data_IF_687058174242
#
_entry.id   IF_687058174242
#
_cell.length_a   1.000
_cell.length_b   1.000
_cell.length_c   1.000
_cell.angle_alpha   90.00
_cell.angle_beta   90.00
_cell.angle_gamma   90.00
#
_symmetry.space_group_name_H-M   'P 1'
#
loop_
_entity.id
_entity.type
_entity.pdbx_description
1 polymer ?
#
# COMPACT_ATOMS: atom_id res chain seq x y z
N UNK A 1 21.73 -1.80 18.86
CA UNK A 1 21.75 -3.49 17.79
C UNK A 1 20.47 -3.86 16.95
N UNK A 2 20.98 -3.16 15.69
CA UNK A 2 19.90 -3.61 14.74
C UNK A 2 18.94 -4.81 14.50
N UNK A 3 17.83 -4.23 14.96
CA UNK A 3 16.50 -5.28 14.76
C UNK A 3 16.61 -5.25 12.92
N UNK A 4 17.47 -6.29 12.94
CA UNK A 4 17.46 -7.45 11.09
C UNK A 4 16.20 -7.80 11.25
N UNK A 5 15.02 -7.51 10.00
CA UNK A 5 13.87 -8.20 10.03
C UNK A 5 14.41 -9.54 10.18
N UNK A 6 13.90 -9.93 10.97
CA UNK A 6 13.72 -11.56 11.11
C UNK A 6 13.24 -12.25 9.95
N UNK A 7 13.62 -12.27 8.95
CA UNK A 7 12.91 -12.69 7.56
C UNK A 7 12.50 -14.09 7.72
N UNK A 8 11.27 -14.44 7.44
CA UNK A 8 10.71 -15.98 8.21
C UNK A 8 11.18 -16.72 7.25
N UNK A 9 12.76 -17.86 8.00
CA UNK A 9 12.83 -19.05 7.71
C UNK A 9 11.97 -19.91 6.96
N UNK A 10 10.99 -19.63 7.33
CA UNK A 10 9.71 -21.06 7.02
C UNK A 10 8.92 -21.01 5.82
N UNK A 11 9.12 -19.74 5.36
CA UNK A 11 8.55 -19.34 3.49
C UNK A 11 9.71 -19.96 2.93
N UNK A 12 11.02 -20.09 2.94
CA UNK A 12 11.83 -20.79 1.85
C UNK A 12 11.85 -21.85 1.47
N UNK A 13 12.26 -22.43 0.21
CA UNK A 13 12.63 -23.62 0.45
C UNK A 13 13.72 -23.88 0.34
N UNK A 14 13.32 -25.26 0.97
CA UNK A 14 14.81 -25.57 1.79
C UNK A 14 16.09 -26.74 0.91
N UNK A 15 15.48 -26.77 -0.30
CA UNK A 15 16.30 -27.05 -1.73
C UNK A 15 15.07 -27.03 -2.85
N UNK A 16 15.90 -27.39 -3.85
CA UNK A 16 15.36 -27.03 -5.07
C UNK A 16 14.30 -27.52 -5.29
N UNK A 17 13.09 -26.84 -5.62
CA UNK A 17 11.97 -27.51 -5.82
C UNK A 17 11.34 -27.42 -7.41
N UNK A 18 11.29 -28.60 -8.25
CA UNK A 18 10.45 -28.67 -9.86
C UNK A 18 8.89 -28.11 -9.46
N UNK A 19 8.37 -27.59 -10.24
CA UNK A 19 7.05 -26.78 -10.40
C UNK A 19 6.79 -27.22 -11.83
N UNK A 20 5.31 -27.97 -11.63
CA UNK A 20 5.43 -28.96 -13.01
C UNK A 20 3.80 -28.63 -13.52
N UNK A 21 4.14 -27.57 -14.38
CA UNK A 21 2.51 -27.04 -15.24
C UNK A 21 2.70 -27.99 -16.42
N UNK A 22 1.51 -27.43 -17.06
CA UNK A 22 1.00 -28.45 -18.30
C UNK A 22 1.96 -27.90 -19.63
N UNK A 23 2.92 -28.55 -20.65
CA UNK A 23 3.80 -28.35 -21.57
C UNK A 23 2.88 -27.77 -22.81
N UNK A 24 1.50 -27.75 -22.78
CA UNK A 24 0.73 -27.45 -24.25
C UNK A 24 0.36 -26.11 -24.20
N UNK A 25 0.14 -25.68 -23.14
CA UNK A 25 0.25 -24.21 -23.00
C UNK A 25 0.34 -23.36 -21.44
N UNK A 26 0.75 -22.21 -21.55
CA UNK A 26 1.02 -21.50 -20.34
C UNK A 26 -0.27 -20.87 -19.05
N UNK A 27 -0.11 -21.17 -17.80
CA UNK A 27 -0.44 -20.88 -16.81
C UNK A 27 -0.74 -19.59 -16.18
N UNK A 28 0.07 -19.05 -16.83
CA UNK A 28 0.22 -17.37 -16.38
C UNK A 28 1.87 -17.22 -16.20
N UNK A 29 2.37 -16.64 -15.46
CA UNK A 29 3.81 -15.88 -15.00
C UNK A 29 3.82 -16.46 -13.71
N UNK A 30 5.02 -16.98 -13.33
CA UNK A 30 5.94 -16.75 -12.18
C UNK A 30 6.96 -16.72 -11.74
N UNK A 31 6.71 -16.09 -10.77
CA UNK A 31 7.94 -14.70 -10.00
C UNK A 31 8.38 -15.72 -9.08
N UNK A 32 10.01 -15.36 -9.46
CA UNK A 32 11.17 -16.22 -8.26
C UNK A 32 11.36 -15.13 -7.93
N UNK A 33 11.51 -15.06 -6.29
CA UNK A 33 12.58 -14.17 -5.83
C UNK A 33 13.31 -14.93 -4.71
N UNK A 34 14.39 -14.33 -4.53
CA UNK A 34 15.56 -14.93 -3.67
C UNK A 34 15.23 -14.27 -2.61
N UNK A 35 15.31 -14.81 -1.12
CA UNK A 35 14.89 -14.92 0.11
C UNK A 35 15.92 -13.72 0.77
N UNK A 36 15.67 -13.01 1.58
CA UNK A 36 16.72 -11.71 2.82
C UNK A 36 18.37 -11.17 1.81
N UNK A 37 17.90 -10.85 0.47
CA UNK A 37 19.10 -9.90 -0.37
C UNK A 37 17.78 -8.63 -1.27
N UNK A 38 18.79 -7.56 -0.58
CA UNK A 38 18.17 -6.39 -0.98
C UNK A 38 18.47 -6.35 -2.48
N UNK A 39 18.97 -6.87 -2.82
CA UNK A 39 19.32 -6.92 -4.78
C UNK A 39 18.92 -8.19 -5.50
N UNK A 40 17.26 -7.68 -5.44
CA UNK A 40 15.96 -8.32 -6.34
C UNK A 40 16.69 -8.72 -7.69
N UNK A 41 17.18 -9.98 -7.30
CA UNK A 41 17.51 -11.35 -8.93
C UNK A 41 15.67 -11.84 -8.95
N UNK A 42 14.53 -11.12 -9.26
CA UNK A 42 13.63 -11.12 -9.51
C UNK A 42 13.33 -12.12 -11.15
N UNK A 43 12.92 -13.20 -11.02
CA UNK A 43 13.05 -14.27 -12.18
C UNK A 43 11.27 -14.25 -12.75
N UNK A 44 11.03 -13.53 -13.37
CA UNK A 44 9.81 -14.06 -14.21
C UNK A 44 9.98 -14.73 -15.56
N UNK A 45 8.81 -15.80 -15.24
CA UNK A 45 8.91 -17.32 -15.94
C UNK A 45 7.91 -17.42 -17.19
N UNK A 46 8.23 -17.85 -17.64
CA UNK A 46 6.63 -18.51 -18.38
C UNK A 46 5.85 -19.89 -17.36
N UNK A 47 4.95 -19.83 -17.06
CA UNK A 47 4.69 -21.40 -16.34
C UNK A 47 3.89 -22.20 -17.01
N UNK A 48 4.73 -23.16 -17.61
CA UNK A 48 4.87 -24.03 -18.81
C UNK A 48 5.61 -24.92 -18.60
N UNK A 49 5.34 -26.39 -18.16
CA UNK A 49 6.33 -27.47 -18.58
C UNK A 49 7.02 -27.09 -17.18
N UNK A 50 8.07 -27.99 -16.78
CA UNK A 50 9.44 -27.58 -15.79
C UNK A 50 9.99 -26.23 -15.36
N UNK A 51 9.35 -25.89 -14.06
CA UNK A 51 10.17 -24.62 -13.67
C UNK A 51 10.83 -24.93 -12.35
N UNK A 52 11.82 -25.03 -11.81
CA UNK A 52 12.72 -25.26 -11.32
C UNK A 52 13.29 -23.66 -10.47
N UNK A 53 12.94 -23.32 -8.89
CA UNK A 53 12.46 -23.16 -7.71
C UNK A 53 13.89 -23.09 -6.93
N UNK A 54 14.80 -22.41 -7.14
CA UNK A 54 16.35 -22.87 -6.62
C UNK A 54 15.72 -22.49 -4.89
N UNK A 55 16.81 -23.35 -4.46
CA UNK A 55 16.84 -23.12 -2.48
C UNK A 55 16.87 -21.98 -2.20
N UNK A 56 16.22 -21.65 -0.96
CA UNK A 56 16.06 -19.98 -0.91
C UNK A 56 15.37 -18.85 -1.55
N UNK A 57 14.48 -19.25 -2.50
CA UNK A 57 13.95 -18.78 -3.02
C UNK A 57 12.26 -19.03 -2.92
N UNK A 58 11.13 -18.27 -3.12
CA UNK A 58 9.65 -18.04 -3.10
C UNK A 58 9.46 -18.05 -4.39
N UNK A 59 8.22 -18.62 -5.03
CA UNK A 59 7.64 -18.53 -6.06
C UNK A 59 5.92 -17.99 -6.09
N UNK A 60 5.62 -17.24 -6.67
CA UNK A 60 4.50 -16.21 -6.98
C UNK A 60 3.92 -16.67 -8.07
N UNK A 61 2.94 -17.27 -8.11
CA UNK A 61 2.19 -17.71 -9.61
C UNK A 61 1.20 -16.37 -9.69
N UNK A 62 0.86 -15.79 -10.90
CA UNK A 62 0.06 -14.52 -11.53
C UNK A 62 -0.36 -14.92 -12.38
N UNK A 63 -2.17 -15.49 -12.90
CA UNK A 63 -2.53 -15.82 -14.04
C UNK A 63 -3.32 -14.18 -14.31
N UNK A 64 -2.57 -14.38 -15.56
CA UNK A 64 -2.88 -12.62 -16.12
C UNK A 64 -4.23 -12.11 -16.72
N UNK A 65 -4.52 -10.57 -15.85
CA UNK A 65 -5.83 -10.20 -16.60
C UNK A 65 -6.68 -10.48 -17.64
N UNK A 66 -7.84 -10.83 -17.21
CA UNK A 66 -8.69 -11.70 -18.38
C UNK A 66 -8.84 -12.59 -18.58
N UNK A 67 -7.87 -13.30 -18.17
CA UNK A 67 -7.99 -14.87 -18.49
C UNK A 67 -8.26 -15.40 -16.91
N UNK A 68 -9.73 -16.20 -17.00
CA UNK A 68 -9.88 -16.75 -15.92
C UNK A 68 -9.21 -17.92 -15.58
N UNK A 69 -8.68 -17.99 -14.27
CA UNK A 69 -7.85 -19.28 -13.63
C UNK A 69 -8.69 -20.37 -13.57
N UNK A 70 -10.04 -20.29 -13.46
CA UNK A 70 -11.21 -21.38 -13.22
C UNK A 70 -10.41 -22.31 -12.30
N UNK A 71 -10.83 -23.71 -12.40
CA UNK A 71 -10.70 -24.82 -11.25
C UNK A 71 -8.78 -24.98 -10.57
N UNK A 72 -8.08 -24.22 -11.68
CA UNK A 72 -6.43 -24.92 -10.71
C UNK A 72 -6.26 -26.05 -10.66
N UNK A 73 -6.53 -27.14 -11.93
CA UNK A 73 -6.53 -28.59 -11.66
C UNK A 73 -4.87 -29.12 -11.45
N UNK A 74 -3.81 -28.00 -12.40
CA UNK A 74 -2.86 -28.29 -12.28
C UNK A 74 -1.88 -28.09 -11.03
N UNK A 75 -2.67 -27.13 -9.59
CA UNK A 75 -2.04 -27.43 -8.71
C UNK A 75 -2.41 -29.10 -8.10
N UNK A 76 -2.85 -29.86 -8.44
CA UNK A 76 -3.17 -31.19 -7.95
C UNK A 76 -1.32 -32.17 -8.67
N UNK A 77 -0.53 -31.74 -9.10
CA UNK A 77 0.58 -31.78 -9.72
C UNK A 77 1.51 -30.97 -9.05
N UNK A 78 1.57 -29.67 -8.06
CA UNK A 78 2.41 -29.21 -7.97
C UNK A 78 2.60 -29.38 -6.26
N UNK A 79 3.68 -29.72 -5.45
CA UNK A 79 4.13 -30.09 -3.88
C UNK A 79 2.89 -28.86 -3.28
N UNK A 80 3.04 -29.35 -1.97
CA UNK A 80 1.50 -28.39 -1.32
C UNK A 80 2.10 -27.11 -1.04
N UNK A 81 3.56 -27.10 -0.55
CA UNK A 81 4.53 -25.67 -0.06
C UNK A 81 5.15 -25.41 -1.32
N UNK A 82 4.57 -25.14 -2.56
CA UNK A 82 4.81 -24.83 -3.73
C UNK A 82 5.31 -23.69 -4.59
N UNK A 83 4.01 -22.71 -3.68
CA UNK A 83 3.39 -21.61 -4.10
C UNK A 83 3.67 -20.85 -2.59
N UNK A 84 4.41 -19.42 -2.43
CA UNK A 84 4.55 -18.30 -1.81
C UNK A 84 3.23 -17.15 -1.64
N UNK A 85 2.67 -17.10 -3.28
CA UNK A 85 1.82 -16.05 -3.67
C UNK A 85 1.01 -16.39 -4.66
N UNK A 86 -0.20 -16.24 -4.65
CA UNK A 86 -0.84 -16.38 -6.00
C UNK A 86 -1.91 -15.39 -6.23
N UNK A 87 -1.81 -14.59 -7.47
CA UNK A 87 -2.90 -13.72 -7.93
C UNK A 87 -3.95 -14.12 -9.07
N UNK A 88 -4.81 -14.55 -9.47
CA UNK A 88 -5.37 -14.02 -10.56
C UNK A 88 -7.22 -13.98 -10.51
N UNK A 89 -7.82 -13.85 -11.37
CA UNK A 89 -8.83 -13.66 -12.10
C UNK A 89 -10.23 -14.72 -11.77
N UNK A 90 -11.25 -14.95 -12.06
CA UNK A 90 -12.39 -15.98 -12.05
C UNK A 90 -12.24 -17.63 -11.15
N UNK A 91 -10.95 -17.54 -10.11
CA UNK A 91 -11.14 -18.71 -9.80
C UNK A 91 -12.17 -19.34 -8.73
N UNK A 92 -12.98 -20.22 -9.60
CA UNK A 92 -13.57 -20.96 -9.07
C UNK A 92 -13.63 -21.80 -7.60
N UNK A 93 -14.83 -22.30 -7.25
CA UNK A 93 -15.52 -23.00 -5.79
C UNK A 93 -14.19 -24.34 -5.97
N UNK A 94 -14.33 -25.13 -6.97
CA UNK A 94 -12.81 -26.27 -6.85
C UNK A 94 -11.38 -25.38 -6.81
N UNK A 95 -11.11 -24.32 -7.81
CA UNK A 95 -9.44 -23.90 -7.88
C UNK A 95 -9.64 -22.97 -6.20
N UNK A 96 -10.51 -22.46 -5.35
CA UNK A 96 -10.21 -22.35 -4.00
C UNK A 96 -9.83 -23.25 -3.34
N UNK A 97 -10.39 -24.86 -3.61
CA UNK A 97 -10.56 -25.82 -2.77
C UNK A 97 -8.95 -26.52 -3.26
N UNK A 98 -8.87 -26.11 -3.87
CA UNK A 98 -7.25 -26.66 -4.76
C UNK A 98 -6.33 -25.57 -3.87
N UNK A 99 -6.59 -24.64 -3.93
CA UNK A 99 -5.32 -23.09 -3.29
C UNK A 99 -5.16 -23.85 -1.86
N UNK A 100 -6.37 -23.67 -1.04
CA UNK A 100 -6.29 -23.94 0.19
C UNK A 100 -5.44 -25.30 0.95
N UNK A 101 -4.92 -25.99 -0.35
CA UNK A 101 -4.39 -27.03 -0.15
C UNK A 101 -2.52 -26.37 0.22
N UNK A 102 -2.40 -25.70 -0.74
CA UNK A 102 -0.70 -24.85 -0.19
C UNK A 102 -0.53 -24.11 0.83
N UNK A 103 0.06 -24.88 1.53
CA UNK A 103 0.39 -24.39 2.86
C UNK A 103 1.02 -23.36 3.48
N UNK A 104 2.13 -23.13 1.87
CA UNK A 104 3.08 -21.77 2.40
C UNK A 104 2.52 -20.06 1.59
N UNK A 105 1.27 -20.73 1.10
CA UNK A 105 0.49 -19.22 0.77
C UNK A 105 0.32 -18.33 1.51
N UNK A 106 1.41 -17.14 1.34
CA UNK A 106 1.04 -15.98 2.59
C UNK A 106 0.14 -15.19 2.16
N UNK A 107 0.63 -14.87 0.45
CA UNK A 107 -0.42 -13.94 -0.22
C UNK A 107 -1.36 -14.41 -1.35
N UNK A 108 -2.34 -13.98 -1.38
CA UNK A 108 -3.82 -14.09 -2.43
C UNK A 108 -4.16 -12.98 -2.83
N UNK A 109 -4.38 -12.98 -3.82
CA UNK A 109 -5.09 -11.77 -4.41
C UNK A 109 -6.10 -12.76 -5.43
N UNK A 110 -7.44 -12.11 -5.56
CA UNK A 110 -8.53 -12.74 -6.42
C UNK A 110 -9.50 -11.87 -6.84
N UNK A 111 -9.65 -11.74 -8.40
CA UNK A 111 -9.99 -10.83 -8.74
C UNK A 111 -11.52 -11.75 -9.45
N UNK A 112 -12.99 -11.22 -8.85
CA UNK A 112 -14.15 -11.94 -9.36
C UNK A 112 -14.12 -13.45 -9.18
N UNK A 113 -13.98 -14.12 -7.33
CA UNK A 113 -13.89 -15.45 -8.39
C UNK A 113 -14.97 -16.06 -8.20
N UNK A 114 -15.55 -17.03 -9.01
CA UNK A 114 -16.78 -17.93 -8.94
C UNK A 114 -16.83 -18.27 -7.60
N UNK A 115 -16.86 -18.41 -6.54
CA UNK A 115 -17.14 -18.76 -5.47
C UNK A 115 -18.31 -18.36 -4.41
N UNK A 116 -19.08 -19.25 -3.74
CA UNK A 116 -19.42 -18.71 -2.48
C UNK A 116 -18.78 -18.12 -1.50
N UNK A 117 -19.73 -17.80 0.17
CA UNK A 117 -19.07 -17.85 1.16
C UNK A 117 -18.63 -18.96 1.22
N UNK A 118 -19.04 -20.16 1.20
CA UNK A 118 -18.58 -21.80 1.56
C UNK A 118 -17.14 -21.99 0.92
N UNK A 119 -17.01 -21.41 -0.44
CA UNK A 119 -15.64 -21.12 -1.14
C UNK A 119 -15.06 -20.97 -0.57
N UNK A 120 -15.13 -19.57 -0.59
CA UNK A 120 -13.96 -18.33 0.11
C UNK A 120 -13.96 -18.75 1.66
N UNK A 121 -14.55 -19.19 2.19
CA UNK A 121 -14.39 -19.62 3.48
C UNK A 121 -12.81 -20.24 3.63
N UNK A 122 -12.47 -21.48 2.83
CA UNK A 122 -11.27 -21.68 2.60
C UNK A 122 -10.04 -21.34 2.87
N UNK A 123 -10.20 -20.26 2.40
CA UNK A 123 -9.25 -18.96 2.65
C UNK A 123 -8.44 -19.34 4.13
N UNK A 124 -9.31 -19.24 4.96
CA UNK A 124 -8.82 -19.61 6.48
C UNK A 124 -8.16 -20.37 6.83
N UNK A 125 -8.51 -21.42 6.28
CA UNK A 125 -7.45 -22.92 6.41
C UNK A 125 -5.74 -22.40 5.92
N UNK A 126 -5.41 -21.49 5.37
CA UNK A 126 -4.24 -21.36 4.89
C UNK A 126 -3.55 -21.32 5.98
N UNK A 127 -2.33 -22.00 6.45
CA UNK A 127 -1.78 -21.43 8.17
C UNK A 127 -0.91 -20.27 7.83
N UNK A 128 -0.58 -20.33 6.67
CA UNK A 128 0.15 -19.15 6.27
C UNK A 128 0.08 -17.98 6.17
N UNK A 129 -1.85 -17.69 5.69
CA UNK A 129 -1.84 -16.55 5.06
C UNK A 129 -2.07 -14.96 5.78
N UNK A 130 -1.04 -14.36 5.08
CA UNK A 130 -0.99 -12.89 6.29
C UNK A 130 -1.29 -11.68 5.22
N UNK A 131 -1.53 -12.21 3.70
CA UNK A 131 -1.79 -10.95 2.63
C UNK A 131 -3.37 -11.40 1.66
N UNK A 132 -4.38 -10.61 2.29
CA UNK A 132 -5.37 -11.59 1.35
C UNK A 132 -6.08 -10.33 0.40
N UNK A 133 -6.32 -9.98 -0.79
CA UNK A 133 -6.97 -9.38 -1.62
C UNK A 133 -7.90 -9.77 -2.59
N UNK A 134 -9.06 -9.01 -2.43
CA UNK A 134 -10.23 -9.86 -3.05
C UNK A 134 -11.21 -8.88 -3.60
N UNK A 135 -11.17 -9.10 -4.82
CA UNK A 135 -12.32 -8.27 -5.58
C UNK A 135 -13.62 -9.04 -5.87
N UNK A 136 -14.48 -8.97 -4.77
CA UNK A 136 -16.13 -9.69 -5.02
C UNK A 136 -17.46 -9.40 -4.69
N UNK A 137 -17.91 -9.63 -5.99
CA UNK A 137 -19.21 -8.84 -5.97
C UNK A 137 -20.23 -10.21 -5.53
N UNK A 138 -19.64 -11.17 -5.69
CA UNK A 138 -20.92 -12.58 -5.90
C UNK A 138 -20.99 -12.98 -4.56
N UNK A 139 -20.66 -12.81 -3.26
CA UNK A 139 -20.43 -13.48 -2.09
C UNK A 139 -21.19 -12.22 -1.21
N UNK A 140 -22.01 -12.86 -0.45
CA UNK A 140 -22.70 -11.71 0.71
C UNK A 140 -21.77 -11.13 1.52
N UNK A 141 -20.70 -12.50 1.70
CA UNK A 141 -19.43 -11.78 2.81
C UNK A 141 -19.41 -11.96 3.86
N UNK A 142 -20.66 -13.28 4.47
CA UNK A 142 -20.14 -14.12 5.61
C UNK A 142 -19.30 -14.93 6.13
N UNK A 143 -18.47 -14.94 4.97
CA UNK A 143 -16.98 -15.72 4.87
C UNK A 143 -15.74 -14.98 5.89
N UNK A 144 -16.16 -13.46 5.62
CA UNK A 144 -15.10 -12.90 6.24
C UNK A 144 -14.97 -12.85 8.19
N UNK A 145 -15.71 -13.24 8.08
CA UNK A 145 -15.86 -13.76 10.33
C UNK A 145 -15.05 -15.28 10.33
N UNK A 146 -15.35 -16.41 9.04
CA UNK A 146 -14.34 -17.41 9.11
C UNK A 146 -11.97 -16.78 9.34
N UNK A 147 -12.53 -15.72 8.48
CA UNK A 147 -10.41 -15.38 8.88
C UNK A 147 -10.70 -14.87 10.27
N UNK A 148 -11.28 -14.69 11.14
CA UNK A 148 -11.11 -14.51 12.73
C UNK A 148 -9.85 -15.83 13.16
N UNK A 149 -8.93 -15.29 13.44
CA UNK A 149 -7.60 -16.34 14.09
C UNK A 149 -6.69 -16.82 12.95
N UNK A 150 -6.54 -16.31 11.59
CA UNK A 150 -6.04 -16.64 10.44
C UNK A 150 -4.69 -16.53 10.83
N UNK A 151 -4.48 -15.55 11.28
CA UNK A 151 -2.90 -14.42 11.48
C UNK A 151 -2.80 -13.48 10.46
N UNK A 152 -3.51 -13.52 9.38
CA UNK A 152 -4.56 -12.25 8.39
C UNK A 152 -3.72 -10.98 8.68
N UNK A 153 -2.63 -10.19 8.26
CA UNK A 153 -2.36 -9.09 8.51
C UNK A 153 -2.82 -8.02 7.56
N UNK A 154 -2.82 -8.29 6.15
CA UNK A 154 -3.55 -7.40 5.30
C UNK A 154 -4.44 -7.83 4.61
N UNK A 155 -5.65 -6.69 4.30
CA UNK A 155 -6.70 -7.31 4.16
C UNK A 155 -7.02 -6.03 3.15
N UNK A 156 -7.71 -6.42 1.68
CA UNK A 156 -8.19 -5.39 0.80
C UNK A 156 -9.77 -6.30 0.55
N UNK A 157 -10.22 -5.56 0.49
CA UNK A 157 -11.75 -5.49 0.23
C UNK A 157 -12.30 -4.91 -1.22
N UNK A 158 -12.58 -5.20 -2.42
CA UNK A 158 -13.09 -4.46 -3.58
C UNK A 158 -14.43 -5.00 -3.64
N UNK A 159 -15.42 -4.27 -3.48
CA UNK A 159 -17.12 -4.98 -4.05
C UNK A 159 -17.91 -3.41 -4.39
N UNK A 160 -19.03 -3.70 -5.13
CA UNK A 160 -20.22 -2.62 -5.22
C UNK A 160 -20.57 -2.43 -3.90
N UNK A 161 -20.99 -3.08 -3.37
CA UNK A 161 -21.79 -3.23 -2.15
C UNK A 161 -20.76 -3.42 -0.79
N UNK A 162 -20.45 -3.26 0.26
CA UNK A 162 -19.92 -3.63 1.37
C UNK A 162 -21.23 -3.52 2.23
N UNK A 163 -22.00 -4.63 2.83
CA UNK A 163 -23.09 -4.66 3.95
C UNK A 163 -22.49 -4.43 5.28
N UNK A 164 -23.40 -4.46 6.32
CA UNK A 164 -23.52 -4.48 7.68
C UNK A 164 -23.07 -5.77 7.95
N UNK A 165 -23.19 -6.73 7.50
CA UNK A 165 -22.36 -8.78 7.96
C UNK A 165 -21.29 -8.50 7.79
N UNK A 166 -20.94 -8.22 6.20
CA UNK A 166 -19.87 -8.38 5.77
C UNK A 166 -18.81 -7.23 6.28
N UNK A 167 -19.06 -6.17 7.34
CA UNK A 167 -18.12 -5.32 7.92
C UNK A 167 -18.20 -6.20 9.46
N UNK A 168 -19.18 -6.63 9.95
CA UNK A 168 -19.36 -7.60 11.10
C UNK A 168 -18.42 -8.55 11.37
N UNK A 169 -18.05 -9.22 9.74
CA UNK A 169 -17.31 -10.11 10.00
C UNK A 169 -16.20 -9.82 10.04
N UNK A 170 -15.44 -8.60 8.85
CA UNK A 170 -14.13 -8.35 9.07
C UNK A 170 -13.72 -7.73 10.33
N UNK A 171 -15.01 -7.15 10.99
CA UNK A 171 -14.36 -6.51 13.11
C UNK A 171 -14.11 -7.51 13.55
N UNK A 172 -14.11 -8.94 13.03
CA UNK A 172 -13.36 -9.97 14.08
C UNK A 172 -12.39 -10.53 13.96
N UNK A 173 -11.70 -9.92 12.53
CA UNK A 173 -10.36 -10.50 12.17
C UNK A 173 -8.90 -9.90 13.22
N UNK A 174 -8.93 -10.43 14.22
CA UNK A 174 -7.97 -9.94 15.30
C UNK A 174 -6.24 -10.08 14.70
N UNK A 175 -5.69 -9.34 14.70
CA UNK A 175 -3.87 -9.07 14.00
C UNK A 175 -3.92 -8.28 12.87
N UNK A 176 -5.05 -7.38 12.09
CA UNK A 176 -5.09 -6.88 11.01
C UNK A 176 -4.14 -5.59 11.35
N UNK A 177 -2.89 -5.21 10.45
CA UNK A 177 -2.18 -4.43 10.75
C UNK A 177 -2.82 -3.35 9.45
N UNK A 178 -2.95 -3.78 8.30
CA UNK A 178 -3.86 -2.60 6.99
C UNK A 178 -5.59 -3.23 6.47
N UNK A 179 -6.27 -2.54 6.79
CA UNK A 179 -7.48 -2.71 6.11
C UNK A 179 -7.71 -1.85 5.05
N UNK A 180 -8.20 -2.36 3.74
CA UNK A 180 -8.37 -1.50 2.60
C UNK A 180 -10.31 -1.98 2.44
N UNK A 181 -10.53 -1.13 2.40
CA UNK A 181 -12.14 -0.89 1.83
C UNK A 181 -12.58 -0.21 0.56
N UNK A 182 -12.28 -1.09 -0.34
CA UNK A 182 -12.90 0.05 -1.82
C UNK A 182 -13.89 -0.47 -2.41
N UNK A 183 -15.17 0.33 -1.68
CA UNK A 183 -16.56 0.01 -1.67
C UNK A 183 -17.83 1.01 -2.88
N UNK A 184 -17.91 0.66 -3.74
CA UNK A 184 -18.89 2.05 -4.57
C UNK A 184 -20.44 2.52 -3.96
N UNK A 185 -20.85 1.04 -2.56
CA UNK A 185 -21.83 1.63 -1.86
C UNK A 185 -20.96 0.89 -0.67
N UNK A 186 -21.02 1.26 0.88
CA UNK A 186 -20.59 1.10 1.75
C UNK A 186 -21.72 1.39 3.12
N UNK A 187 -21.82 0.13 3.59
CA UNK A 187 -22.86 0.42 4.86
C UNK A 187 -22.59 1.13 5.69
N UNK A 188 -22.42 2.52 5.85
CA UNK A 188 -22.01 3.51 7.00
C UNK A 188 -22.46 3.46 8.29
N UNK A 189 -23.20 2.81 8.48
CA UNK A 189 -23.98 2.51 10.22
C UNK A 189 -23.15 1.35 10.64
N UNK A 190 -22.64 -0.25 9.61
CA UNK A 190 -21.99 -1.42 9.72
C UNK A 190 -20.53 -0.73 10.40
N UNK A 191 -20.21 0.63 9.73
CA UNK A 191 -18.23 0.82 10.50
C UNK A 191 -18.61 0.58 11.51
N UNK A 192 -19.03 0.84 12.25
CA UNK A 192 -19.21 0.67 13.65
C UNK A 192 -18.33 -0.28 14.31
N UNK A 193 -18.69 -1.68 13.97
CA UNK A 193 -17.69 -3.05 14.11
C UNK A 193 -17.00 -2.87 13.61
N UNK A 194 -15.80 -2.02 12.77
CA UNK A 194 -14.56 -2.03 12.98
C UNK A 194 -13.60 -1.64 13.92
N UNK A 195 -14.45 -0.96 14.50
CA UNK A 195 -14.06 -0.05 16.37
C UNK A 195 -13.51 -1.78 16.93
N UNK A 196 -13.23 -2.50 16.81
CA UNK A 196 -12.70 -3.93 17.04
C UNK A 196 -11.67 -4.18 16.85
N UNK A 197 -10.85 -3.66 16.07
CA UNK A 197 -9.66 -4.14 15.52
C UNK A 197 -8.30 -3.41 15.63
N UNK A 198 -8.38 -4.92 17.18
CA UNK A 198 -7.28 -4.32 18.12
C UNK A 198 -5.81 -4.83 16.57
N UNK A 199 -4.77 -3.89 16.98
CA UNK A 199 -3.34 -3.76 16.30
C UNK A 199 -3.82 -3.01 14.94
N UNK A 200 -5.01 -2.26 14.44
CA UNK A 200 -4.99 -1.80 12.90
C UNK A 200 -3.85 -0.53 13.26
N UNK A 201 -3.07 -0.19 11.99
CA UNK A 201 -2.42 0.56 12.14
C UNK A 201 -2.89 1.91 10.93
N UNK A 202 -3.41 0.87 9.64
CA UNK A 202 -3.91 1.86 8.65
C UNK A 202 -5.54 1.64 8.14
N UNK A 203 -6.10 1.83 8.15
CA UNK A 203 -7.53 2.17 7.38
C UNK A 203 -7.39 3.01 6.32
N UNK A 204 -8.04 2.06 5.10
CA UNK A 204 -8.68 2.97 4.01
C UNK A 204 -10.20 2.82 3.64
N UNK A 205 -10.74 3.93 3.56
CA UNK A 205 -12.53 3.80 3.13
C UNK A 205 -12.28 4.36 2.03
N UNK A 206 -12.32 3.59 0.14
CA UNK A 206 -12.75 4.61 -0.41
C UNK A 206 -13.90 4.30 -1.28
N UNK A 207 -14.81 4.91 -0.84
CA UNK A 207 -16.11 4.88 -1.13
C UNK A 207 -17.04 5.76 -1.84
N UNK A 208 -18.24 5.91 -2.98
CA UNK A 208 -18.97 6.86 -3.25
C UNK A 208 -20.17 6.99 -2.60
N UNK A 209 -20.43 6.17 -1.39
CA UNK A 209 -21.71 6.46 -0.23
C UNK A 209 -21.00 7.90 0.71
N UNK A 210 -21.73 8.44 0.52
CA UNK A 210 -21.80 9.81 1.70
C UNK A 210 -21.53 9.44 3.30
N UNK A 211 -20.46 9.97 3.97
CA UNK A 211 -20.03 9.57 5.16
C UNK A 211 -19.70 11.24 5.62
N UNK A 212 -20.38 11.22 6.93
CA UNK A 212 -20.33 12.01 8.07
C UNK A 212 -19.55 11.82 8.93
N UNK A 213 -18.60 12.94 9.76
CA UNK A 213 -17.66 12.83 10.98
C UNK A 213 -18.29 11.50 11.28
N UNK A 214 -19.64 11.68 11.90
CA UNK A 214 -20.59 10.30 13.16
C UNK A 214 -20.69 9.26 12.85
N UNK A 215 -19.74 8.49 11.42
CA UNK A 215 -19.95 7.28 10.64
C UNK A 215 -18.13 7.15 11.03
N UNK A 216 -17.53 7.90 11.10
CA UNK A 216 -15.53 7.62 11.22
C UNK A 216 -15.23 8.00 13.00
N UNK A 217 -16.47 7.84 13.78
CA UNK A 217 -16.10 8.32 15.36
C UNK A 217 -15.70 6.65 15.82
N UNK A 218 -15.81 5.43 15.06
CA UNK A 218 -15.53 3.98 15.92
C UNK A 218 -14.21 3.95 15.61
N UNK A 219 -13.99 4.93 14.77
CA UNK A 219 -11.96 4.90 14.49
C UNK A 219 -11.37 5.90 16.33
N UNK A 220 -11.94 6.33 16.88
CA UNK A 220 -11.59 6.84 18.20
C UNK A 220 -11.19 5.50 19.38
N UNK A 221 -12.23 4.30 18.84
CA UNK A 221 -11.58 2.92 19.49
C UNK A 221 -10.34 1.80 19.00
N UNK A 222 -9.86 2.61 18.10
CA UNK A 222 -8.54 1.80 17.73
C UNK A 222 -7.52 2.51 18.42
N UNK A 223 -6.75 1.70 18.57
CA UNK A 223 -5.24 2.41 20.43
C UNK A 223 -4.47 2.84 18.96
N UNK A 224 -4.33 1.51 18.02
CA UNK A 224 -3.22 1.70 16.95
C UNK A 224 -2.98 2.84 15.80
N UNK A 225 -4.11 2.85 16.04
CA UNK A 225 -4.72 3.03 14.03
C UNK A 225 -3.59 4.78 13.62
N UNK A 226 -2.73 4.62 12.91
CA UNK A 226 -1.42 5.90 12.26
C UNK A 226 -2.26 6.71 11.47
N UNK A 227 -2.85 6.23 10.52
CA UNK A 227 -3.54 6.16 9.18
C UNK A 227 -4.84 5.99 8.78
N UNK A 228 -5.65 7.02 8.59
CA UNK A 228 -6.65 6.88 8.16
C UNK A 228 -7.18 7.87 6.61
N UNK A 229 -7.21 6.72 5.50
CA UNK A 229 -7.55 7.36 4.77
C UNK A 229 -9.25 7.42 3.82
N UNK A 230 -9.90 8.27 3.49
CA UNK A 230 -11.51 8.46 3.44
C UNK A 230 -11.61 9.41 2.04
N UNK A 231 -11.97 8.89 1.24
CA UNK A 231 -11.89 9.45 -0.43
C UNK A 231 -12.89 8.81 -0.81
N UNK A 232 -13.56 9.39 -2.14
CA UNK A 232 -14.49 8.75 -3.09
C UNK A 232 -13.78 7.29 -3.88
N UNK A 233 -14.32 6.93 -4.44
CA UNK A 233 -14.07 5.91 -5.48
C UNK A 233 -13.21 6.36 -6.40
N UNK A 234 -13.31 7.50 -6.85
CA UNK A 234 -12.41 8.29 -7.60
C UNK A 234 -10.66 8.87 -7.54
N UNK A 235 -10.82 8.59 -5.82
CA UNK A 235 -9.54 8.99 -5.43
C UNK A 235 -9.91 10.69 -4.84
N UNK A 236 -11.16 11.06 -5.38
CA UNK A 236 -11.26 12.38 -4.72
C UNK A 236 -11.79 13.04 -3.31
N UNK A 237 -11.98 13.97 -3.08
CA UNK A 237 -12.66 14.15 -1.80
C UNK A 237 -13.70 13.59 -1.38
N UNK A 238 -13.52 13.20 -0.32
CA UNK A 238 -15.06 12.67 -0.05
C UNK A 238 -15.96 13.13 1.14
N UNK A 239 -15.19 13.96 2.02
CA UNK A 239 -15.41 14.95 3.46
C UNK A 239 -15.40 16.08 2.58
N UNK A 240 -16.43 17.24 3.38
CA UNK A 240 -16.16 18.12 3.05
C UNK A 240 -15.07 18.98 3.81
N UNK A 241 -14.20 20.35 3.49
CA UNK A 241 -13.41 20.57 5.02
C UNK A 241 -13.65 20.51 5.78
N UNK A 242 -15.12 21.61 5.99
CA UNK A 242 -15.61 21.16 7.57
C UNK A 242 -15.84 19.55 8.14
N UNK A 243 -15.90 19.08 7.67
CA UNK A 243 -16.00 17.85 8.07
C UNK A 243 -15.27 17.11 8.63
N UNK A 244 -13.44 17.50 7.50
CA UNK A 244 -12.39 16.90 7.55
C UNK A 244 -11.96 17.44 8.76
N UNK A 245 -11.84 18.82 9.19
CA UNK A 245 -10.97 19.33 10.41
C UNK A 245 -12.13 18.92 11.59
N UNK A 246 -13.17 19.04 11.56
CA UNK A 246 -13.71 18.23 12.89
C UNK A 246 -13.32 17.00 13.00
N UNK A 247 -13.41 15.80 12.01
CA UNK A 247 -12.46 14.36 12.17
C UNK A 247 -10.81 14.64 12.80
N UNK A 248 -10.22 15.31 12.11
CA UNK A 248 -9.00 15.39 12.45
C UNK A 248 -8.95 15.87 14.06
N UNK A 249 -9.82 17.17 14.07
CA UNK A 249 -9.70 17.67 15.55
C UNK A 249 -10.38 16.34 16.75
N UNK A 250 -10.80 14.99 16.13
CA UNK A 250 -11.15 13.80 16.89
C UNK A 250 -10.44 13.09 17.21
N UNK A 251 -9.43 13.11 15.88
CA UNK A 251 -8.47 12.09 15.80
C UNK A 251 -6.94 12.46 15.61
N UNK A 252 -6.49 13.70 17.03
CA UNK A 252 -5.24 14.47 16.80
C UNK A 252 -3.88 13.62 16.51
N UNK A 253 -4.02 12.37 16.78
CA UNK A 253 -2.48 11.81 16.86
C UNK A 253 -3.00 10.54 15.22
N UNK A 254 -3.91 10.64 14.62
CA UNK A 254 -3.90 10.12 13.72
C UNK A 254 -3.99 10.71 12.12
N UNK A 255 -3.24 10.34 11.22
CA UNK A 255 -2.82 10.94 9.95
C UNK A 255 -4.43 10.72 9.22
N UNK A 256 -4.72 11.58 8.86
CA UNK A 256 -6.26 12.00 7.34
C UNK A 256 -6.03 12.12 6.61
N UNK A 257 -6.06 11.33 5.52
CA UNK A 257 -6.63 12.01 4.03
C UNK A 257 -5.13 12.48 3.36
N UNK A 258 -3.99 12.56 3.77
CA UNK A 258 -2.67 13.07 3.93
C UNK A 258 -2.50 14.50 4.87
N UNK A 259 -3.35 14.31 5.64
CA UNK A 259 -3.09 15.61 6.58
C UNK A 259 -2.94 14.99 8.15
N UNK A 260 -1.69 15.70 8.66
CA UNK A 260 -1.06 15.80 10.00
C UNK A 260 -1.21 16.35 10.55
N UNK A 261 -1.84 17.03 12.00
CA UNK A 261 -1.17 18.54 12.32
C UNK A 261 -0.78 18.20 14.12
N UNK A 262 0.71 19.04 14.47
CA UNK A 262 0.77 19.15 16.16
C UNK A 262 -0.15 19.32 16.58
N UNK A 263 -0.27 18.99 17.89
CA UNK A 263 -1.53 19.22 19.07
C UNK A 263 -1.58 21.01 19.22
N UNK A 264 -1.07 21.36 19.74
CA UNK A 264 -1.15 22.86 19.54
C UNK A 264 -1.53 23.66 18.47
N UNK A 265 -1.68 23.20 17.01
CA UNK A 265 -2.17 23.66 15.98
C UNK A 265 -3.56 23.53 16.14
N UNK A 266 -4.18 22.70 16.12
CA UNK A 266 -5.63 22.54 16.26
C UNK A 266 -6.74 23.01 16.24
N UNK A 267 -6.33 23.82 17.41
CA UNK A 267 -7.63 25.06 18.08
C UNK A 267 -7.63 25.80 17.21
N UNK A 268 -6.58 26.40 16.04
CA UNK A 268 -6.43 27.50 15.65
C UNK A 268 -6.36 27.54 13.83
N UNK A 269 -6.81 25.79 13.64
CA UNK A 269 -7.18 25.65 12.17
C UNK A 269 -8.33 26.20 11.78
N UNK A 270 -8.52 26.47 10.63
CA UNK A 270 -9.92 26.84 9.86
C UNK A 270 -9.89 25.92 8.75
N UNK A 271 -11.35 25.61 8.28
CA UNK A 271 -11.39 24.88 6.97
C UNK A 271 -10.47 25.13 5.86
N UNK A 272 -9.75 26.69 5.75
CA UNK A 272 -9.66 27.06 4.25
C UNK A 272 -8.03 26.67 4.58
N UNK A 273 -7.11 26.34 5.85
CA UNK A 273 -6.00 25.85 6.24
C UNK A 273 -5.83 24.26 5.44
N UNK A 274 -7.06 23.66 5.32
CA UNK A 274 -7.18 22.39 4.88
C UNK A 274 -7.18 22.23 3.84
N UNK A 275 -7.53 22.81 3.04
CA UNK A 275 -8.30 22.92 1.60
C UNK A 275 -6.90 22.42 0.52
N UNK A 276 -6.10 23.18 1.33
CA UNK A 276 -4.62 23.64 0.55
C UNK A 276 -3.33 23.10 1.15
N UNK A 277 -3.37 21.75 2.18
CA UNK A 277 -2.28 21.21 2.81
C UNK A 277 -1.47 20.89 1.99
N UNK A 278 -1.79 20.54 0.66
CA UNK A 278 -0.99 19.48 -0.04
C UNK A 278 0.24 20.63 -0.73
N UNK A 279 0.37 21.98 -0.21
CA UNK A 279 1.62 22.77 -0.80
C UNK A 279 2.04 24.02 0.24
N UNK A 280 1.35 23.63 1.57
CA UNK A 280 2.02 24.58 2.27
C UNK A 280 3.72 24.83 3.11
N UNK A 281 3.78 23.88 3.10
CA UNK A 281 5.54 23.31 3.39
C UNK A 281 6.37 22.71 2.10
N UNK A 282 5.76 22.66 1.09
CA UNK A 282 6.54 22.52 -0.18
C UNK A 282 6.76 23.92 -1.20
N UNK A 283 7.95 24.21 -1.53
CA UNK A 283 8.00 25.55 -2.29
C UNK A 283 8.10 24.94 -3.62
N UNK A 284 7.10 25.71 -4.75
CA UNK A 284 7.11 25.01 -5.93
C UNK A 284 8.12 25.87 -6.64
N UNK A 285 8.35 25.44 -7.86
CA UNK A 285 10.27 25.78 -8.55
C UNK A 285 9.72 25.39 -9.98
N UNK A 286 9.36 26.93 -10.54
CA UNK A 286 9.01 26.71 -11.95
C UNK A 286 10.37 27.29 -12.69
N UNK A 287 11.64 27.54 -12.30
CA UNK A 287 12.71 27.91 -12.79
C UNK A 287 13.70 28.38 -12.47
N UNK A 288 14.80 27.67 -13.06
CA UNK A 288 16.60 27.67 -12.56
C UNK A 288 16.50 29.07 -11.88
N UNK A 289 16.34 30.14 -11.53
CA UNK A 289 16.66 31.31 -11.48
C UNK A 289 16.20 31.55 -9.99
N UNK A 290 14.63 31.03 -9.42
CA UNK A 290 14.24 30.80 -8.35
C UNK A 290 14.70 30.35 -7.42
N UNK A 291 15.17 28.62 -7.87
CA UNK A 291 15.48 27.32 -7.14
C UNK A 291 17.39 28.39 -6.72
N UNK A 292 18.01 28.85 -7.62
CA UNK A 292 19.26 29.64 -7.22
C UNK A 292 19.18 30.40 -6.50
N UNK A 293 18.26 31.03 -6.19
CA UNK A 293 18.07 32.23 -5.42
C UNK A 293 17.31 31.21 -4.14
N UNK A 294 16.85 30.16 -3.74
CA UNK A 294 15.90 29.72 -2.87
C UNK A 294 17.24 29.06 -2.09
N UNK A 295 17.99 27.71 -3.09
CA UNK A 295 19.10 27.34 -2.50
C UNK A 295 20.22 28.53 -1.56
N UNK A 296 20.55 29.78 -2.89
CA UNK A 296 21.68 30.68 -1.70
C UNK A 296 20.91 30.79 -0.30
N UNK A 297 19.80 31.05 -0.57
CA UNK A 297 18.75 31.95 1.00
C UNK A 297 18.73 30.38 2.10
N UNK A 298 19.05 29.30 1.82
CA UNK A 298 18.87 28.23 2.41
C UNK A 298 20.30 28.12 3.58
N UNK A 299 21.33 28.71 2.98
CA UNK A 299 22.72 28.71 3.08
C UNK A 299 23.60 27.29 3.93
N UNK A 300 23.14 27.08 5.01
CA UNK A 300 23.63 25.78 5.75
C UNK A 300 22.56 24.82 5.78
N UNK A 301 20.89 25.61 5.83
CA UNK A 301 20.01 24.78 6.17
C UNK A 301 19.75 24.00 4.72
N UNK A 302 19.60 22.67 5.03
CA UNK A 302 19.60 21.62 3.96
C UNK A 302 18.27 22.07 2.91
N UNK A 303 18.08 21.66 1.85
CA UNK A 303 17.29 22.14 0.57
C UNK A 303 16.92 20.44 0.24
N UNK A 304 15.57 19.64 0.11
CA UNK A 304 15.18 18.44 -0.31
C UNK A 304 14.58 19.51 -2.00
N UNK A 305 15.46 18.51 -2.71
CA UNK A 305 14.83 18.91 -3.89
C UNK A 305 13.66 17.88 -4.96
N UNK A 306 12.66 17.68 -4.69
CA UNK A 306 11.94 16.21 -5.56
C UNK A 306 11.26 17.04 -6.71
N UNK A 307 11.87 16.43 -7.62
CA UNK A 307 11.88 16.16 -8.80
C UNK A 307 10.02 15.59 -9.23
N UNK A 308 9.49 15.92 -10.16
CA UNK A 308 8.10 15.73 -10.55
C UNK A 308 7.97 15.99 -12.02
N UNK A 309 6.47 15.13 -12.64
CA UNK A 309 5.64 15.47 -13.48
C UNK A 309 4.80 15.17 -13.36
N UNK A 310 3.57 15.79 -14.05
CA UNK A 310 2.01 15.39 -13.99
C UNK A 310 1.70 14.25 -14.97
N UNK A 311 2.52 14.17 -15.76
CA UNK A 311 2.38 12.29 -16.20
C UNK A 311 2.73 11.28 -15.46
N UNK A 312 3.54 11.39 -14.70
CA UNK A 312 4.67 10.58 -13.74
C UNK A 312 3.07 9.68 -13.07
N UNK A 313 2.77 8.52 -13.04
CA UNK A 313 1.79 7.42 -11.70
C UNK A 313 2.32 7.37 -10.43
N UNK A 314 3.68 7.40 -10.22
CA UNK A 314 4.29 6.76 -8.70
C UNK A 314 4.70 8.55 -8.22
N UNK A 315 4.79 9.21 -9.11
CA UNK A 315 4.86 10.43 -8.21
C UNK A 315 3.88 11.41 -7.70
N UNK A 316 2.67 11.15 -8.26
CA UNK A 316 0.97 10.78 -7.53
C UNK A 316 0.55 10.48 -6.28
N UNK A 317 1.70 9.49 -6.47
CA UNK A 317 1.38 9.11 -4.90
C UNK A 317 2.74 9.25 -3.67
N UNK A 318 3.65 9.98 -4.49
CA UNK A 318 4.78 10.28 -3.68
C UNK A 318 4.92 11.84 -3.31
N UNK A 319 3.89 12.01 -3.89
CA UNK A 319 3.65 13.96 -3.62
C UNK A 319 3.11 14.01 -2.36
N UNK A 320 2.28 13.51 -2.07
CA UNK A 320 1.92 13.44 -0.56
C UNK A 320 2.35 13.24 0.42
N UNK A 321 3.42 12.24 0.29
CA UNK A 321 4.46 11.80 0.94
C UNK A 321 5.41 12.84 1.60
N UNK A 322 6.05 13.44 0.26
CA UNK A 322 6.96 14.74 0.12
C UNK A 322 6.45 15.75 0.74
N UNK A 323 5.28 16.12 0.74
CA UNK A 323 4.44 17.28 1.37
C UNK A 323 4.23 16.92 3.03
N UNK A 324 4.03 15.89 3.51
CA UNK A 324 4.21 15.47 4.88
C UNK A 324 5.24 15.61 5.68
N UNK A 325 6.20 15.06 4.83
CA UNK A 325 7.74 14.75 4.96
C UNK A 325 8.13 16.45 4.93
N UNK A 326 7.82 17.12 4.21
CA UNK A 326 8.08 18.80 4.75
C UNK A 326 7.59 19.45 5.74
N UNK A 327 6.27 19.06 5.92
CA UNK A 327 5.58 19.56 7.51
C UNK A 327 6.40 19.02 8.70
N UNK A 328 6.83 17.46 8.51
CA UNK A 328 7.11 17.13 9.35
C UNK A 328 8.61 17.84 9.87
N UNK A 329 9.45 18.16 8.70
CA UNK A 329 10.48 18.38 9.14
C UNK A 329 11.19 19.95 8.58
N UNK A 330 10.01 21.15 8.67
CA UNK A 330 10.18 22.75 7.71
C UNK A 330 10.98 23.17 9.01
N UNK A 331 11.29 22.78 9.75
CA UNK A 331 12.75 23.50 10.63
C UNK A 331 13.93 23.06 10.45
N UNK A 332 14.16 21.48 9.95
CA UNK A 332 15.75 20.99 9.85
C UNK A 332 15.78 21.18 8.19
N UNK A 333 14.82 20.94 7.04
CA UNK A 333 15.01 21.11 5.86
C UNK A 333 14.47 22.31 4.91
N UNK A 334 14.30 23.00 3.96
CA UNK A 334 13.35 23.52 3.27
C UNK A 334 13.51 22.07 2.20
N UNK A 335 12.01 21.69 1.70
CA UNK A 335 11.41 21.29 1.01
C UNK A 335 10.73 21.85 -0.75
N UNK A 336 11.59 21.38 -1.71
CA UNK A 336 10.86 22.22 -3.03
C UNK A 336 10.50 21.11 -3.78
N UNK A 337 9.31 21.01 -4.53
CA UNK A 337 9.06 20.76 -5.72
C UNK A 337 9.18 21.68 -7.28
N UNK A 338 9.88 20.50 -8.41
CA UNK A 338 10.17 20.86 -9.46
C UNK A 338 9.85 19.87 -10.28
N UNK A 339 8.91 20.37 -11.27
CA UNK A 339 8.11 19.84 -12.21
C UNK A 339 9.22 20.09 -13.54
N UNK A 340 9.80 18.65 -13.98
CA UNK A 340 10.95 18.70 -15.04
C UNK A 340 10.27 19.06 -16.73
N UNK A 341 8.65 19.19 -16.62
CA UNK A 341 8.52 19.48 -17.85
C UNK A 341 8.18 21.62 -17.62
N UNK A 342 8.27 21.60 -16.61
CA UNK A 342 7.81 23.21 -16.36
C UNK A 342 9.39 23.78 -16.17
N UNK A 343 10.72 23.05 -15.56
CA UNK A 343 11.76 23.66 -15.25
C UNK A 343 12.88 22.63 -15.71
N UNK A 344 12.71 22.56 -17.36
CA UNK A 344 13.24 20.87 -18.02
C UNK A 344 15.50 21.27 -17.85
N UNK A 345 15.49 23.15 -18.02
CA UNK A 345 17.36 23.51 -17.20
C UNK A 345 17.76 22.87 -16.06
N UNK A 346 16.61 22.65 -14.68
CA UNK A 346 16.89 22.03 -13.79
C UNK A 346 17.46 20.65 -13.72
N UNK A 347 16.55 19.79 -14.56
CA UNK A 347 16.46 18.26 -14.58
C UNK A 347 17.77 18.11 -15.08
N UNK A 348 17.90 18.51 -16.48
CA UNK A 348 19.53 18.82 -16.78
C UNK A 348 20.58 18.96 -16.28
N UNK A 349 20.41 20.33 -15.62
CA UNK A 349 21.55 20.07 -14.53
C UNK A 349 22.04 19.26 -12.99
N UNK A 350 21.22 18.72 -13.03
CA UNK A 350 21.18 17.74 -11.77
C UNK A 350 20.83 16.03 -12.39
N UNK A 351 21.51 16.02 -13.72
CA UNK A 351 21.53 15.47 -14.05
C UNK A 351 20.19 13.99 -13.82
N UNK A 352 19.04 14.64 -13.97
CA UNK A 352 17.63 13.76 -13.80
C UNK A 352 17.61 12.73 -14.81
N UNK A 353 17.26 11.38 -14.83
CA UNK A 353 17.28 10.46 -15.46
C UNK A 353 15.93 9.79 -15.66
N UNK A 354 15.22 10.24 -14.71
CA UNK A 354 13.54 10.00 -14.33
C UNK A 354 12.92 10.65 -13.45
N UNK A 355 11.67 9.98 -13.02
CA UNK A 355 10.90 10.55 -11.97
C UNK A 355 9.85 9.65 -11.26
N UNK A 356 9.17 9.52 -9.67
CA UNK A 356 9.90 11.14 -8.72
C UNK A 356 11.28 10.55 -8.74
N UNK A 357 12.62 11.73 -8.16
CA UNK A 357 13.80 12.12 -8.02
C UNK A 357 13.65 12.67 -6.77
N UNK A 358 14.12 12.79 -5.33
CA UNK A 358 15.12 13.82 -4.47
C UNK A 358 16.61 13.55 -4.44
N UNK A 359 16.68 15.23 -4.12
CA UNK A 359 17.95 15.59 -4.04
C UNK A 359 17.72 16.38 -2.71
N UNK A 360 19.08 15.77 -1.65
CA UNK A 360 19.51 16.71 -0.79
C UNK A 360 20.35 17.87 -1.22
N UNK A 361 20.50 18.99 -0.96
CA UNK A 361 21.52 20.23 -1.15
C UNK A 361 21.66 21.36 0.02
N UNK A 362 23.22 21.08 0.68
CA UNK A 362 23.55 21.57 1.22
C UNK A 362 24.63 22.86 0.70
N UNK A 363 24.55 24.12 0.94
CA UNK A 363 25.71 24.98 0.86
C UNK A 363 26.02 24.81 -0.43
N UNK A 364 25.08 24.52 -1.21
CA UNK A 364 24.59 24.90 -2.95
C UNK A 364 25.55 23.53 -3.37
N UNK A 365 26.25 22.55 -2.53
CA UNK A 365 26.12 21.40 -3.39
C UNK A 365 25.18 19.81 -2.65
N UNK A 366 25.39 18.98 -4.05
CA UNK A 366 24.32 17.74 -3.73
C UNK A 366 25.45 16.78 -2.58
N UNK A 367 24.70 16.98 -1.61
CA UNK A 367 24.80 15.88 -0.69
C UNK A 367 24.67 14.16 -0.49
N UNK A 368 22.84 14.25 -1.10
CA UNK A 368 22.08 12.88 -1.15
C UNK A 368 21.28 12.65 -2.65
N UNK A 369 21.33 11.78 -2.88
CA UNK A 369 20.54 12.00 -4.46
C UNK A 369 19.13 10.50 -4.38
N UNK A 370 18.25 10.11 -4.41
CA UNK A 370 17.62 9.31 -4.50
C UNK A 370 16.33 8.82 -5.66
N UNK A 371 16.54 7.73 -6.28
CA UNK A 371 15.59 7.98 -7.60
C UNK A 371 14.88 6.84 -7.15
N UNK A 372 13.31 7.52 -7.55
CA UNK A 372 12.46 6.51 -6.89
C UNK A 372 11.53 7.15 -5.85
N UNK A 373 10.45 6.68 -5.67
CA UNK A 373 9.33 6.72 -4.13
C UNK A 373 10.15 6.52 -2.80
N UNK A 374 9.76 6.89 -1.95
CA UNK A 374 10.24 6.26 -0.94
C UNK A 374 8.43 6.43 0.36
N UNK A 375 8.46 4.99 1.19
CA UNK A 375 8.08 5.48 2.38
C UNK A 375 8.20 6.83 2.87
N UNK A 376 7.59 7.00 4.02
CA UNK A 376 7.76 8.29 4.91
C UNK A 376 8.80 7.83 6.00
N UNK A 377 9.02 6.84 6.17
CA UNK A 377 9.99 6.27 6.94
C UNK A 377 11.36 6.57 6.35
N UNK A 378 11.51 5.93 5.43
CA UNK A 378 12.52 6.07 4.25
C UNK A 378 12.80 7.09 4.22
N UNK A 379 11.98 8.22 3.87
CA UNK A 379 12.66 9.63 2.98
C UNK A 379 12.96 10.20 4.83
N UNK A 380 12.44 10.20 5.68
CA UNK A 380 13.15 10.45 6.91
C UNK A 380 14.65 9.95 7.12
N UNK A 381 14.50 9.27 6.87
CA UNK A 381 15.73 8.01 6.94
C UNK A 381 17.17 8.53 6.07
N UNK A 382 16.81 8.54 4.52
CA UNK A 382 17.24 9.19 3.67
C UNK A 382 18.07 10.74 4.48
N UNK A 383 16.80 11.38 4.52
CA UNK A 383 17.22 12.59 5.21
C UNK A 383 18.26 12.98 6.12
N UNK A 384 17.98 12.08 7.62
CA UNK A 384 19.22 11.62 8.35
C UNK A 384 20.24 11.50 8.27
N UNK A 385 20.16 10.29 7.59
CA UNK A 385 21.54 9.74 6.95
C UNK A 385 22.92 10.58 5.47
N UNK A 386 21.85 11.89 5.48
CA UNK A 386 22.80 12.59 4.39
C UNK A 386 22.95 14.01 5.24
N UNK A 387 22.48 14.10 6.39
CA UNK A 387 22.67 15.14 7.10
C UNK A 387 24.17 15.24 8.15
N UNK A 388 24.20 13.66 8.49
CA UNK A 388 24.67 12.68 9.23
C UNK A 388 26.52 12.58 8.93
N UNK A 389 26.34 13.19 7.48
CA UNK A 389 27.77 12.21 6.64
C UNK A 389 27.82 13.32 5.73
#
# INVERSE_FOLDING_TARGET
>A
MSEQTEYDERLWNRGDVVLRFPADRSVGEIQIVAVGNEDDDIRLLDARGEVTVPAGHMASLEIPDGTPAGDLAFLDDLPEDALAGFAGSGVTAEGLARLARQKELFQVVLEEPAGDDIALSRLADLPELEILGVEDDTSPGLWFGRLAGSGLMNLEVARRHTDQEALAGIGTIEGLYSLRLLSADLDADGLDALGSLDGLESLTLWTDTPLEPSHLLFATRLPDLEVLEVKAADGGDLLSAESLLDLIRTLPDVEINGLWYPAEKLSSLTPGDIAHVGDQNVVAIENADDFDRLVARAGDKPVLAYFTAKWCGPCKQFGPIVERFAADNAERVTTTRIDIDAAPELADRYEIQGVPTVLVIRSGEVIASHGGSLPRRDLNHFLHHALDH
#
